data_IF_864802347872
#
_entry.id   IF_864802347872
#
_cell.length_a   1.000
_cell.length_b   1.000
_cell.length_c   1.000
_cell.angle_alpha   90.00
_cell.angle_beta   90.00
_cell.angle_gamma   90.00
#
_symmetry.space_group_name_H-M   'P 1'
#
loop_
_entity.id
_entity.type
_entity.pdbx_description
1 polymer ?
#
# COMPACT_ATOMS: atom_id res chain seq x y z
N UNK A 1 39.08 24.98 0.60
CA UNK A 1 39.28 24.20 1.16
C UNK A 1 37.73 23.01 0.85
N UNK A 2 38.25 21.54 0.24
CA UNK A 2 36.76 21.06 0.49
C UNK A 2 36.67 20.66 1.57
N UNK A 3 35.25 20.99 2.56
CA UNK A 3 34.96 20.49 3.06
C UNK A 3 34.77 18.89 3.70
N UNK A 4 34.61 18.14 3.96
CA UNK A 4 34.90 17.85 5.87
C UNK A 4 33.74 16.99 5.91
N UNK A 5 34.43 15.59 6.05
CA UNK A 5 33.38 14.16 6.32
C UNK A 5 32.45 14.08 4.97
N UNK A 6 32.43 13.07 5.01
CA UNK A 6 30.82 12.56 3.59
C UNK A 6 29.53 12.92 4.36
N UNK A 7 28.60 13.57 3.63
CA UNK A 7 27.09 13.41 4.21
C UNK A 7 26.83 12.29 4.09
N UNK A 8 26.23 11.38 5.18
CA UNK A 8 25.21 10.06 5.12
C UNK A 8 23.99 10.38 5.08
N UNK A 9 23.45 9.86 4.23
CA UNK A 9 22.08 10.35 3.85
C UNK A 9 21.28 8.68 3.57
N UNK A 10 20.38 9.01 4.52
CA UNK A 10 19.47 7.63 4.90
C UNK A 10 17.98 7.79 3.67
N UNK A 11 17.40 6.85 2.66
CA UNK A 11 16.15 7.37 2.40
C UNK A 11 15.41 6.09 3.53
N UNK A 12 14.01 6.49 3.78
CA UNK A 12 13.31 5.91 4.67
C UNK A 12 11.74 5.76 3.38
N UNK A 13 11.09 4.36 3.21
CA UNK A 13 9.77 4.49 2.26
C UNK A 13 8.80 3.97 3.61
N UNK A 14 8.13 4.65 3.90
CA UNK A 14 6.73 4.46 4.85
C UNK A 14 5.88 3.55 4.28
N UNK A 15 5.41 2.33 3.79
CA UNK A 15 4.51 1.80 3.29
C UNK A 15 3.23 1.27 4.20
N UNK A 16 2.23 2.21 4.11
CA UNK A 16 0.82 1.95 4.86
C UNK A 16 0.04 2.24 3.68
N UNK A 17 -1.51 1.11 4.32
CA UNK A 17 -2.83 1.24 4.13
C UNK A 17 -3.56 0.93 5.66
N UNK A 18 -4.56 1.75 5.59
CA UNK A 18 -5.56 1.16 6.81
C UNK A 18 -5.95 -0.29 6.58
N UNK A 19 -6.41 -1.12 7.93
CA UNK A 19 -7.14 -2.01 7.17
C UNK A 19 -8.70 -1.76 6.76
N UNK A 20 -8.56 -2.83 5.38
CA UNK A 20 -9.84 -2.08 4.56
C UNK A 20 -11.08 -3.47 4.75
N UNK A 21 -10.34 -4.68 5.20
CA UNK A 21 -11.01 -6.47 5.52
C UNK A 21 -12.24 -5.84 6.74
N UNK A 22 -13.74 -5.73 6.40
CA UNK A 22 -14.82 -5.59 7.34
C UNK A 22 -15.29 -6.28 7.40
N UNK A 23 -15.43 -7.63 6.88
CA UNK A 23 -15.82 -9.18 7.52
C UNK A 23 -15.11 -9.93 7.60
N UNK A 24 -15.91 -11.12 7.56
CA UNK A 24 -15.04 -12.37 7.98
C UNK A 24 -15.17 -13.35 6.60
N UNK A 25 -15.71 -13.12 5.63
CA UNK A 25 -15.57 -13.53 3.91
C UNK A 25 -14.73 -12.94 3.49
N UNK A 26 -13.82 -12.24 3.96
CA UNK A 26 -12.64 -11.50 3.12
C UNK A 26 -12.82 -10.22 2.57
N UNK A 27 -13.91 -9.46 2.68
CA UNK A 27 -14.28 -8.30 1.88
C UNK A 27 -13.32 -7.30 2.67
N UNK A 28 -13.11 -6.24 1.74
CA UNK A 28 -12.40 -5.38 1.67
C UNK A 28 -13.13 -4.37 1.16
N UNK A 29 -12.91 -3.28 2.04
CA UNK A 29 -14.40 -2.25 1.36
C UNK A 29 -13.49 -0.89 0.19
N UNK A 30 -12.40 -1.11 0.37
CA UNK A 30 -11.76 -0.45 -0.87
C UNK A 30 -10.76 -1.19 -1.55
N UNK A 31 -10.37 -0.79 -2.59
CA UNK A 31 -8.90 -1.61 -3.57
C UNK A 31 -7.38 -1.53 -2.88
N UNK A 32 -7.64 -0.18 -2.47
CA UNK A 32 -5.95 0.67 -2.38
C UNK A 32 -4.92 -0.51 -2.21
N UNK A 33 -4.96 -1.64 -1.27
CA UNK A 33 -4.20 -2.38 -0.65
C UNK A 33 -3.74 -3.22 -1.59
N UNK A 34 -4.85 -3.57 -2.70
CA UNK A 34 -4.23 -4.67 -4.28
C UNK A 34 -3.42 -3.08 -5.53
N UNK A 35 -4.42 -2.65 -5.09
CA UNK A 35 -3.73 -1.65 -6.46
C UNK A 35 -1.91 -1.16 -5.83
N UNK A 36 -1.60 -0.86 -4.49
CA UNK A 36 -0.55 -0.62 -4.41
C UNK A 36 0.38 -1.74 -4.26
N UNK A 37 -0.22 -3.11 -4.42
CA UNK A 37 0.68 -3.84 -4.36
C UNK A 37 1.19 -4.58 -5.96
N UNK A 38 0.47 -4.26 -6.75
CA UNK A 38 0.62 -4.47 -8.34
C UNK A 38 1.49 -3.46 -8.58
N UNK A 39 1.63 -2.13 -7.59
CA UNK A 39 2.36 -1.16 -8.43
C UNK A 39 3.99 -0.71 -7.31
N UNK A 40 3.58 -0.72 -6.07
CA UNK A 40 4.59 -0.23 -5.70
C UNK A 40 5.23 -1.20 -4.76
N UNK A 41 4.79 -2.28 -4.08
CA UNK A 41 5.30 -2.73 -3.07
C UNK A 41 6.34 -3.89 -3.20
N UNK A 42 6.54 -4.28 -4.64
CA UNK A 42 7.19 -4.67 -5.07
C UNK A 42 8.41 -4.25 -5.95
N UNK A 43 7.95 -2.91 -6.65
CA UNK A 43 8.93 -2.28 -7.60
C UNK A 43 10.09 -1.44 -6.88
N UNK A 44 9.44 -0.80 -5.71
CA UNK A 44 10.10 0.21 -5.02
C UNK A 44 11.58 -0.57 -4.39
N UNK A 45 11.00 -1.61 -3.64
CA UNK A 45 12.41 -2.29 -3.27
C UNK A 45 13.17 -2.79 -4.06
N UNK A 46 12.24 -3.15 -5.15
CA UNK A 46 13.23 -3.95 -6.83
C UNK A 46 14.23 -2.90 -7.09
N UNK A 47 13.47 -2.03 -7.34
CA UNK A 47 14.57 -0.95 -7.83
C UNK A 47 15.38 -0.46 -7.08
N UNK A 48 15.46 -0.41 -5.79
CA UNK A 48 16.61 -0.32 -4.72
C UNK A 48 17.63 -1.15 -4.50
N UNK A 49 16.72 -2.34 -4.75
CA UNK A 49 18.22 -3.73 -5.24
C UNK A 49 18.75 -3.73 -6.41
N UNK A 50 18.46 -3.28 -8.21
CA UNK A 50 19.02 -2.97 -8.73
C UNK A 50 19.80 -2.03 -9.12
N UNK A 51 19.55 -0.81 -8.64
CA UNK A 51 20.21 0.37 -8.74
C UNK A 51 21.37 0.01 -7.60
N UNK A 52 21.30 -0.95 -6.79
CA UNK A 52 22.35 -0.91 -5.40
C UNK A 52 22.75 0.26 -4.45
N UNK A 53 21.52 0.71 -4.62
CA UNK A 53 21.44 1.88 -3.13
C UNK A 53 20.92 1.06 -1.87
N UNK A 54 21.55 1.76 -0.85
CA UNK A 54 20.76 1.09 0.72
C UNK A 54 19.86 1.64 0.73
N UNK A 55 18.38 1.39 1.32
CA UNK A 55 17.23 1.77 1.27
C UNK A 55 16.49 1.17 2.61
N UNK A 56 16.10 2.36 3.09
CA UNK A 56 15.01 1.47 4.52
C UNK A 56 13.45 1.75 3.72
N UNK A 57 12.99 0.26 4.01
CA UNK A 57 11.38 -0.14 4.16
C UNK A 57 10.65 -0.09 5.35
N UNK A 58 9.83 0.92 5.43
CA UNK A 58 8.66 0.47 6.82
C UNK A 58 8.32 -0.21 6.10
N UNK A 59 7.27 -1.28 6.88
CA UNK A 59 6.42 -1.72 6.31
C UNK A 59 5.01 -2.11 7.60
N UNK A 60 3.80 -2.10 7.06
CA UNK A 60 2.46 -1.60 8.32
C UNK A 60 2.32 -2.90 8.49
N UNK A 61 2.45 -3.70 9.38
CA UNK A 61 2.20 -5.41 9.79
C UNK A 61 0.89 -5.80 9.11
N UNK A 62 -0.27 -4.69 9.34
CA UNK A 62 -1.72 -4.65 9.12
C UNK A 62 -1.83 -4.75 7.09
N UNK A 63 -1.00 -4.06 6.79
CA UNK A 63 -0.77 -3.74 5.04
C UNK A 63 -0.15 -5.22 5.17
N UNK A 64 0.75 -6.21 5.28
CA UNK A 64 1.57 -7.49 5.14
C UNK A 64 0.38 -8.17 4.80
N UNK A 65 -0.60 -8.03 6.57
CA UNK A 65 -1.95 -9.29 6.83
C UNK A 65 -2.96 -9.20 5.49
N UNK A 66 -2.93 -8.09 4.63
CA UNK A 66 -3.42 -8.19 3.59
C UNK A 66 -3.20 -8.31 2.21
N UNK A 67 -2.02 -8.20 2.34
CA UNK A 67 -1.04 -9.03 0.98
C UNK A 67 -1.12 -10.46 1.19
N UNK A 68 -1.15 -11.07 2.49
CA UNK A 68 -0.84 -12.31 2.93
C UNK A 68 -2.52 -12.84 2.35
N UNK A 69 -3.57 -12.50 3.13
CA UNK A 69 -4.47 -12.73 2.61
C UNK A 69 -5.21 -12.72 0.71
N UNK A 70 -4.73 -11.83 0.31
CA UNK A 70 -5.04 -11.63 -0.71
C UNK A 70 -3.89 -12.79 -1.62
N UNK A 71 -2.92 -13.00 -1.61
CA UNK A 71 -2.37 -13.87 -1.89
C UNK A 71 -3.04 -15.34 -1.72
N UNK A 72 -3.71 -15.48 -0.57
CA UNK A 72 -4.19 -16.53 -0.21
C UNK A 72 -5.28 -16.90 -0.92
N UNK A 73 -5.82 -15.78 -1.64
CA UNK A 73 -7.23 -15.79 -1.94
C UNK A 73 -8.20 -15.40 -1.44
N UNK A 74 -8.12 -15.05 -0.19
CA UNK A 74 -8.87 -14.99 1.16
C UNK A 74 -9.05 -13.73 1.19
N UNK A 75 -8.92 -12.95 0.64
CA UNK A 75 -9.08 -11.12 0.80
C UNK A 75 -9.42 -10.65 -0.85
N UNK A 76 -10.69 -10.44 -1.27
CA UNK A 76 -11.38 -9.75 -2.30
C UNK A 76 -11.48 -8.36 -1.94
N UNK A 77 -12.25 -7.04 -3.06
CA UNK A 77 -11.82 -5.86 -3.16
C UNK A 77 -13.25 -5.71 -3.91
N UNK A 78 -14.04 -4.82 -3.95
CA UNK A 78 -15.24 -4.11 -5.08
C UNK A 78 -14.78 -4.46 -6.45
N UNK A 79 -13.70 -3.45 -6.48
CA UNK A 79 -12.82 -3.74 -7.63
C UNK A 79 -12.51 -4.59 -8.80
N UNK A 80 -11.96 -5.67 -7.70
CA UNK A 80 -11.37 -7.33 -7.99
C UNK A 80 -12.66 -8.09 -8.34
N UNK A 81 -13.56 -7.96 -7.78
CA UNK A 81 -14.79 -8.44 -7.72
C UNK A 81 -14.88 -8.32 -9.34
N UNK A 82 -15.63 -7.23 -10.04
CA UNK A 82 -15.72 -7.13 -11.43
C UNK A 82 -14.65 -7.31 -12.36
N UNK A 83 -14.02 -7.19 -11.91
CA UNK A 83 -12.49 -7.09 -13.15
C UNK A 83 -12.37 -8.93 -13.40
N UNK A 84 -13.63 -9.75 -12.36
CA UNK A 84 -13.60 -11.18 -13.26
C UNK A 84 -14.65 -11.37 -14.00
N UNK A 85 -15.53 -10.47 -13.98
CA UNK A 85 -16.65 -10.62 -14.65
C UNK A 85 -16.93 -9.84 -15.62
N UNK A 86 -17.49 -10.80 -16.78
CA UNK A 86 -18.16 -9.89 -18.13
C UNK A 86 -19.60 -9.16 -17.95
N UNK A 87 -19.50 -8.40 -18.83
CA UNK A 87 -20.38 -7.30 -18.54
C UNK A 87 -22.02 -7.87 -18.17
N UNK A 88 -22.20 -8.69 -19.28
CA UNK A 88 -23.70 -9.92 -18.92
C UNK A 88 -23.35 -10.12 -17.79
N UNK A 89 -22.51 -10.71 -16.89
CA UNK A 89 -22.64 -11.25 -15.60
C UNK A 89 -22.68 -10.21 -14.13
N UNK A 90 -22.73 -8.83 -14.85
CA UNK A 90 -22.54 -7.72 -13.75
C UNK A 90 -23.97 -6.91 -13.41
N UNK A 91 -24.32 -6.37 -12.29
CA UNK A 91 -25.66 -5.88 -11.99
C UNK A 91 -25.39 -4.14 -12.40
N UNK A 92 -26.12 -3.40 -12.28
CA UNK A 92 -26.58 -2.00 -12.73
C UNK A 92 -25.48 -1.18 -11.65
N UNK A 93 -25.53 -1.78 -10.40
CA UNK A 93 -24.03 -1.32 -9.56
C UNK A 93 -22.88 -1.53 -9.70
N UNK A 94 -22.43 -2.64 -10.02
CA UNK A 94 -21.29 -3.08 -10.80
C UNK A 94 -21.06 -2.18 -12.08
N UNK A 95 -21.69 -1.94 -12.84
CA UNK A 95 -21.18 -1.49 -14.33
C UNK A 95 -21.34 0.22 -13.71
N UNK A 96 -21.97 0.53 -12.75
CA UNK A 96 -21.25 1.95 -12.71
C UNK A 96 -20.30 2.00 -11.90
N UNK A 97 -19.93 0.94 -11.11
CA UNK A 97 -18.66 0.92 -10.23
C UNK A 97 -18.26 1.19 -11.79
N UNK A 98 -17.67 0.00 -12.53
CA UNK A 98 -16.13 -0.35 -13.45
C UNK A 98 -16.46 1.47 -14.14
N UNK A 99 -17.51 2.10 -15.15
CA UNK A 99 -17.58 2.98 -15.88
C UNK A 99 -17.11 4.65 -15.05
N UNK A 100 -17.49 4.22 -13.40
CA UNK A 100 -16.96 5.83 -12.72
C UNK A 100 -15.96 5.37 -12.07
N UNK A 101 -15.57 4.17 -11.77
CA UNK A 101 -13.85 3.86 -10.54
C UNK A 101 -12.56 3.55 -11.76
N UNK A 102 -12.84 3.27 -12.93
CA UNK A 102 -11.85 2.55 -13.49
C UNK A 102 -11.04 3.56 -14.40
N UNK A 103 -11.56 5.08 -14.18
CA UNK A 103 -10.65 5.94 -14.88
C UNK A 103 -10.31 6.74 -13.34
N UNK A 104 -9.77 6.42 -11.96
CA UNK A 104 -9.42 6.80 -11.64
C UNK A 104 -7.73 6.36 -11.31
N UNK A 105 -7.47 6.76 -12.53
CA UNK A 105 -5.78 6.56 -12.76
C UNK A 105 -5.36 7.77 -13.35
N UNK A 106 -3.78 8.31 -13.01
CA UNK A 106 -3.65 9.68 -13.72
C UNK A 106 -3.92 9.56 -14.84
N UNK A 107 -4.59 10.79 -15.29
CA UNK A 107 -4.98 10.98 -16.87
C UNK A 107 -3.74 11.34 -17.70
N UNK A 108 -2.76 11.80 -17.37
CA UNK A 108 -1.84 12.28 -18.37
C UNK A 108 -0.78 11.28 -18.71
N UNK A 109 -0.84 10.19 -17.53
CA UNK A 109 0.48 9.10 -17.57
C UNK A 109 -0.42 7.67 -18.43
N UNK A 110 -1.35 7.73 -18.30
CA UNK A 110 -2.24 6.32 -18.40
C UNK A 110 -3.33 6.53 -19.36
N UNK A 111 -4.59 7.73 -19.65
CA UNK A 111 -5.71 7.83 -20.03
C UNK A 111 -5.43 8.15 -21.65
N UNK A 112 -4.49 9.46 -21.40
CA UNK A 112 -4.17 10.21 -22.36
C UNK A 112 -3.80 9.59 -23.55
N UNK A 113 -2.51 8.81 -22.99
CA UNK A 113 -1.41 8.04 -23.77
C UNK A 113 -1.89 6.81 -24.53
N UNK A 114 -3.15 6.47 -24.49
CA UNK A 114 -3.46 5.34 -24.90
C UNK A 114 -5.18 5.76 -25.60
N UNK A 115 -4.93 5.86 -27.13
CA UNK A 115 -5.93 5.78 -27.61
C UNK A 115 -7.35 5.21 -27.37
N UNK A 116 -7.51 4.08 -26.98
CA UNK A 116 -8.91 3.69 -26.92
C UNK A 116 -9.43 3.74 -25.03
N UNK A 117 -8.19 4.42 -24.59
CA UNK A 117 -8.16 4.32 -23.39
C UNK A 117 -9.23 6.02 -23.07
N UNK A 118 -8.33 6.72 -24.16
CA UNK A 118 -8.90 8.18 -24.12
C UNK A 118 -9.89 8.08 -24.81
N UNK A 119 -10.66 7.83 -25.78
CA UNK A 119 -11.91 7.27 -26.61
C UNK A 119 -12.98 6.83 -25.62
N UNK A 120 -12.20 5.66 -24.50
CA UNK A 120 -13.69 5.29 -23.51
C UNK A 120 -14.09 6.30 -22.29
N UNK A 121 -12.64 7.31 -21.97
CA UNK A 121 -13.19 8.23 -20.98
C UNK A 121 -14.10 9.64 -21.83
N UNK A 122 -13.75 9.82 -22.86
CA UNK A 122 -14.52 10.54 -23.76
C UNK A 122 -15.95 10.05 -23.88
N UNK A 123 -16.19 8.80 -24.16
CA UNK A 123 -17.08 8.06 -24.19
C UNK A 123 -18.31 8.04 -22.83
N UNK A 124 -17.17 7.86 -21.57
CA UNK A 124 -17.82 8.39 -20.34
C UNK A 124 -18.66 9.76 -20.52
N UNK A 125 -17.94 10.30 -21.08
CA UNK A 125 -18.93 12.08 -20.68
C UNK A 125 -18.96 12.18 -19.21
N UNK A 126 -19.70 13.42 -18.78
CA UNK A 126 -19.87 13.53 -17.83
C UNK A 126 -21.59 13.31 -17.30
N UNK A 127 -22.11 12.20 -17.73
CA UNK A 127 -23.05 11.47 -17.95
C UNK A 127 -23.49 10.26 -17.17
N UNK A 128 -22.10 9.55 -16.99
CA UNK A 128 -22.03 8.32 -15.82
C UNK A 128 -23.26 7.09 -16.55
N UNK A 129 -23.09 7.30 -18.03
CA UNK A 129 -24.13 6.20 -18.02
C UNK A 129 -23.58 4.72 -18.70
N UNK A 130 -24.26 3.86 -18.15
CA UNK A 130 -23.27 2.48 -18.31
C UNK A 130 -23.79 2.07 -19.50
N UNK A 131 -25.07 2.63 -19.91
CA UNK A 131 -25.76 2.15 -20.96
C UNK A 131 -25.15 2.59 -22.43
N UNK A 132 -24.32 3.17 -22.46
CA UNK A 132 -23.68 3.85 -23.49
C UNK A 132 -22.19 2.84 -23.81
N UNK A 133 -21.97 1.98 -22.56
CA UNK A 133 -20.67 1.15 -23.05
C UNK A 133 -21.11 -0.04 -23.56
N UNK A 134 -20.56 -0.92 -24.67
CA UNK A 134 -20.75 -2.37 -25.11
C UNK A 134 -20.19 -3.14 -24.37
N UNK A 135 -20.33 -4.64 -24.64
CA UNK A 135 -19.76 -5.23 -23.92
C UNK A 135 -17.88 -5.25 -24.58
N UNK A 136 -17.45 -5.10 -25.26
CA UNK A 136 -16.72 -5.00 -25.59
C UNK A 136 -15.49 -3.57 -24.68
N UNK A 137 -16.38 -2.45 -24.88
CA UNK A 137 -15.81 -1.45 -24.31
C UNK A 137 -15.82 -1.67 -22.63
N UNK A 138 -16.70 -2.29 -22.09
CA UNK A 138 -16.18 -2.64 -20.53
C UNK A 138 -14.98 -3.74 -20.59
N UNK A 139 -14.83 -4.96 -21.23
CA UNK A 139 -13.77 -5.18 -21.27
C UNK A 139 -12.71 -4.39 -21.12
N UNK A 140 -12.63 -3.98 -22.42
CA UNK A 140 -11.49 -2.63 -22.67
C UNK A 140 -10.88 -1.95 -21.51
N UNK A 141 -11.52 -1.16 -21.15
CA UNK A 141 -12.02 -0.42 -19.89
C UNK A 141 -11.17 -1.19 -18.66
N UNK A 142 -11.99 -1.99 -18.26
CA UNK A 142 -11.20 -3.16 -17.04
C UNK A 142 -9.74 -3.80 -17.71
N UNK A 143 -9.07 -4.47 -18.39
CA UNK A 143 -7.86 -4.13 -18.71
C UNK A 143 -7.10 -2.90 -19.01
N UNK A 144 -7.58 -1.41 -19.38
CA UNK A 144 -6.86 -0.65 -19.40
C UNK A 144 -6.22 -0.20 -17.55
N UNK A 145 -7.33 -0.54 -17.16
CA UNK A 145 -7.61 -0.16 -15.51
C UNK A 145 -6.36 -0.86 -14.77
N UNK A 146 -6.42 -2.44 -15.29
CA UNK A 146 -5.31 -3.24 -15.28
C UNK A 146 -3.60 -2.72 -14.95
N UNK A 147 -3.85 -2.30 -16.42
CA UNK A 147 -2.81 -2.14 -17.35
C UNK A 147 -2.02 -1.09 -16.50
N UNK A 148 -2.99 -0.07 -15.86
CA UNK A 148 -2.34 1.05 -15.51
C UNK A 148 -1.92 1.03 -14.10
N UNK A 149 -2.43 0.65 -13.52
CA UNK A 149 -2.32 -0.20 -12.15
C UNK A 149 -0.90 -1.02 -11.55
N UNK A 150 -0.69 -1.69 -13.08
CA UNK A 150 0.95 -2.69 -12.79
C UNK A 150 1.68 -1.53 -12.77
N UNK A 151 2.92 -1.80 -11.87
CA UNK A 151 4.41 -1.44 -11.37
C UNK A 151 5.11 -1.46 -13.04
N UNK A 152 6.07 -0.97 -13.22
CA UNK A 152 7.03 -0.92 -14.22
C UNK A 152 7.68 -2.53 -14.46
N UNK A 153 8.17 -3.35 -13.56
CA UNK A 153 8.53 -4.66 -13.53
C UNK A 153 7.31 -5.26 -14.33
N UNK A 154 5.96 -5.37 -13.88
CA UNK A 154 5.01 -6.39 -14.13
C UNK A 154 5.00 -5.59 -15.80
N UNK A 155 4.77 -4.30 -16.39
CA UNK A 155 5.14 -3.92 -17.88
C UNK A 155 6.01 -4.78 -18.30
N UNK A 156 7.12 -4.83 -17.70
CA UNK A 156 8.05 -5.60 -18.48
C UNK A 156 8.13 -7.12 -18.75
N UNK A 157 7.08 -7.02 -18.48
CA UNK A 157 6.38 -8.73 -18.52
C UNK A 157 6.57 -8.93 -20.45
N UNK A 158 6.69 -9.97 -21.27
CA UNK A 158 6.65 -9.80 -22.83
C UNK A 158 5.26 -9.98 -23.30
N UNK A 159 4.37 -10.60 -22.66
CA UNK A 159 2.79 -10.25 -22.95
C UNK A 159 2.07 -9.33 -22.29
N UNK A 160 2.60 -8.99 -21.29
CA UNK A 160 2.32 -7.44 -20.49
C UNK A 160 2.50 -5.95 -21.65
N UNK A 161 3.63 -6.02 -22.43
CA UNK A 161 4.07 -5.09 -23.61
C UNK A 161 2.91 -5.25 -24.66
N UNK A 162 3.05 -6.99 -25.45
CA UNK A 162 2.32 -7.00 -26.37
C UNK A 162 0.68 -6.33 -25.76
N UNK A 163 -0.07 -6.45 -24.75
CA UNK A 163 -1.50 -6.21 -24.95
C UNK A 163 -1.78 -4.88 -24.68
N UNK A 164 -0.43 -3.99 -24.00
CA UNK A 164 0.10 -3.13 -24.00
C UNK A 164 -0.10 -2.02 -25.37
N UNK A 165 0.55 -2.48 -26.29
CA UNK A 165 0.40 -1.62 -27.47
C UNK A 165 -0.42 -2.24 -28.46
N UNK A 166 -1.38 -3.78 -28.05
CA UNK A 166 -2.73 -3.86 -28.66
C UNK A 166 -3.53 -2.71 -28.34
N UNK A 167 -4.04 -2.21 -27.65
CA UNK A 167 -4.50 -1.11 -27.10
C UNK A 167 -6.04 -1.78 -26.95
N UNK A 168 -6.44 -2.25 -27.91
CA UNK A 168 -8.44 -2.22 -28.00
C UNK A 168 -8.35 -3.57 -28.31
N UNK A 169 -9.52 -4.07 -28.40
CA UNK A 169 -10.47 -5.40 -28.70
C UNK A 169 -9.65 -6.26 -27.66
N UNK A 170 -9.21 -6.49 -26.53
CA UNK A 170 -8.66 -6.94 -25.36
C UNK A 170 -10.00 -8.69 -25.61
N UNK A 171 -9.70 -9.75 -25.71
CA UNK A 171 -10.30 -10.96 -25.26
C UNK A 171 -10.46 -11.39 -23.95
N UNK A 172 -11.15 -12.19 -23.43
CA UNK A 172 -11.11 -12.64 -22.37
C UNK A 172 -10.23 -13.63 -21.71
N UNK A 173 -9.68 -14.30 -22.23
CA UNK A 173 -8.64 -14.78 -22.00
C UNK A 173 -6.79 -14.06 -21.50
N UNK A 174 -6.91 -12.76 -22.35
CA UNK A 174 -6.22 -11.46 -22.37
C UNK A 174 -6.15 -10.98 -21.05
N UNK A 175 -7.68 -10.69 -20.78
CA UNK A 175 -8.10 -10.62 -19.49
C UNK A 175 -7.58 -11.35 -18.28
N UNK A 176 -7.88 -12.45 -18.26
CA UNK A 176 -8.00 -13.32 -17.77
C UNK A 176 -6.32 -13.45 -17.30
N UNK A 177 -5.11 -13.52 -18.71
CA UNK A 177 -3.90 -13.77 -18.30
C UNK A 177 -3.78 -12.39 -17.62
N UNK A 178 -3.80 -11.31 -17.94
CA UNK A 178 -3.92 -10.43 -16.72
C UNK A 178 -3.82 -10.34 -15.32
N UNK A 179 -4.85 -10.76 -15.05
CA UNK A 179 -5.67 -10.97 -13.59
C UNK A 179 -4.68 -12.33 -12.93
N UNK A 180 -3.93 -13.05 -13.55
CA UNK A 180 -3.31 -14.32 -13.21
C UNK A 180 -2.10 -13.44 -12.79
N UNK A 181 -1.29 -13.01 -14.02
CA UNK A 181 -0.34 -12.04 -13.56
C UNK A 181 -0.35 -11.29 -12.57
N UNK A 182 -1.22 -10.64 -11.82
CA UNK A 182 -1.55 -9.64 -10.77
C UNK A 182 -1.07 -10.48 -9.52
N UNK A 183 -2.27 -12.08 -9.63
CA UNK A 183 -2.44 -12.62 -8.52
C UNK A 183 -0.53 -13.33 -8.53
N UNK A 184 -0.34 -13.64 -9.23
CA UNK A 184 0.85 -14.00 -9.12
C UNK A 184 2.13 -13.17 -8.34
N UNK A 185 1.97 -11.88 -8.94
CA UNK A 185 3.09 -10.13 -8.39
C UNK A 185 2.88 -10.72 -6.45
N UNK A 186 1.17 -10.34 -6.54
CA UNK A 186 0.94 -10.38 -5.23
C UNK A 186 1.47 -11.45 -4.16
N UNK A 187 1.22 -12.64 -4.91
CA UNK A 187 2.01 -13.81 -4.12
C UNK A 187 3.70 -13.88 -3.76
N UNK A 188 4.21 -13.07 -4.65
CA UNK A 188 6.08 -13.01 -4.92
C UNK A 188 6.45 -11.77 -3.90
N UNK A 189 5.04 -10.87 -3.24
CA UNK A 189 5.69 -9.48 -2.66
C UNK A 189 6.60 -9.93 -1.51
N UNK A 190 5.93 -10.74 -0.24
CA UNK A 190 6.11 -11.01 1.14
C UNK A 190 7.70 -12.14 0.47
N UNK A 191 7.88 -13.26 0.08
CA UNK A 191 8.90 -13.70 -0.43
C UNK A 191 9.61 -13.40 -0.70
N UNK A 192 9.38 -12.54 -1.66
CA UNK A 192 10.82 -11.32 -2.18
C UNK A 192 11.48 -10.45 -1.32
N UNK A 193 10.66 -9.67 -0.11
CA UNK A 193 11.37 -9.08 1.06
C UNK A 193 11.57 -9.41 1.52
N UNK A 194 11.27 -11.13 1.98
CA UNK A 194 12.22 -12.06 2.83
C UNK A 194 13.92 -11.86 2.35
N UNK A 195 13.73 -12.66 1.31
CA UNK A 195 14.90 -12.49 0.61
C UNK A 195 16.02 -11.51 0.51
N UNK A 196 15.26 -10.31 0.20
CA UNK A 196 16.07 -9.09 0.13
C UNK A 196 16.57 -8.52 1.28
N UNK A 197 15.87 -8.29 2.27
CA UNK A 197 16.32 -8.09 3.85
C UNK A 197 17.17 -9.52 4.03
N UNK A 198 16.91 -10.39 3.83
CA UNK A 198 18.05 -11.52 4.80
C UNK A 198 19.51 -11.72 3.97
N UNK A 199 20.00 -11.18 2.72
CA UNK A 199 20.67 -10.76 1.84
C UNK A 199 21.70 -9.89 2.42
N UNK A 200 20.60 -8.32 2.92
CA UNK A 200 21.10 -7.68 3.61
C UNK A 200 21.14 -6.30 2.43
N UNK A 201 20.45 -6.52 1.31
CA UNK A 201 20.18 -5.54 0.32
C UNK A 201 19.45 -4.12 0.49
N UNK A 202 18.69 -4.56 0.85
CA UNK A 202 17.57 -3.52 1.97
C UNK A 202 17.72 -3.46 3.35
N UNK A 203 17.03 -2.68 3.82
CA UNK A 203 16.92 -2.55 5.91
C UNK A 203 15.24 -2.86 5.61
N UNK A 204 14.66 -3.50 6.32
CA UNK A 204 13.04 -3.41 6.66
C UNK A 204 12.94 -3.02 8.15
N UNK A 205 12.34 -1.84 8.38
CA UNK A 205 11.35 -1.61 9.39
C UNK A 205 9.99 -1.35 9.77
N UNK A 206 9.68 -1.95 11.37
CA UNK A 206 8.06 -2.02 11.20
C UNK A 206 7.48 -1.11 11.95
N UNK A 207 6.15 -1.23 12.04
CA UNK A 207 4.85 -0.41 12.65
C UNK A 207 4.03 -1.03 13.71
N UNK A 208 3.62 -0.49 14.37
CA UNK A 208 2.97 -0.86 15.77
C UNK A 208 1.28 -1.51 14.37
N UNK A 209 1.01 -2.62 15.18
CA UNK A 209 0.25 -3.65 14.23
C UNK A 209 -1.02 -2.82 12.99
N UNK A 210 -1.71 -2.03 13.37
CA UNK A 210 -2.90 -1.50 13.19
C UNK A 210 -2.60 -0.09 12.82
N UNK A 211 -0.99 0.46 12.78
CA UNK A 211 -0.72 1.68 12.97
C UNK A 211 -1.38 2.77 13.90
N UNK A 212 -1.94 2.61 15.07
CA UNK A 212 -2.58 3.91 15.87
C UNK A 212 -1.66 4.78 16.38
N UNK A 213 -2.02 5.61 16.67
CA UNK A 213 -1.33 7.09 16.98
C UNK A 213 -0.88 6.60 18.14
N UNK A 214 0.09 6.06 18.44
CA UNK A 214 0.76 5.48 20.41
C UNK A 214 0.90 6.13 21.50
N UNK A 215 1.00 7.77 21.19
CA UNK A 215 0.98 8.42 22.58
C UNK A 215 -0.51 8.77 22.88
N UNK A 216 -1.37 8.87 21.77
CA UNK A 216 -2.87 8.95 22.24
C UNK A 216 -3.41 7.91 22.71
N UNK A 217 -2.79 6.59 22.37
CA UNK A 217 -3.25 4.91 23.42
C UNK A 217 -3.08 5.51 24.52
N UNK A 218 -1.32 5.60 24.83
CA UNK A 218 -1.05 5.80 26.09
C UNK A 218 -1.73 6.85 27.32
N UNK A 219 -1.91 8.50 26.55
CA UNK A 219 -2.61 8.92 27.43
C UNK A 219 -3.42 9.87 26.06
N UNK A 220 -4.42 10.14 25.99
CA UNK A 220 -5.14 11.29 24.93
C UNK A 220 -4.46 12.57 25.72
N UNK A 221 -4.41 13.03 26.97
CA UNK A 221 -3.86 14.06 27.13
C UNK A 221 -2.60 15.15 27.10
N UNK A 222 -1.67 13.82 26.43
CA UNK A 222 -0.41 14.39 25.76
C UNK A 222 -0.51 14.92 24.05
N UNK A 223 -2.01 14.82 23.68
CA UNK A 223 -2.28 15.96 22.44
C UNK A 223 -2.16 17.25 23.03
N UNK A 224 -2.29 17.68 24.23
CA UNK A 224 -2.18 19.42 24.50
C UNK A 224 -0.88 19.57 24.85
N UNK A 225 0.11 18.52 24.91
CA UNK A 225 1.42 18.98 25.30
C UNK A 225 1.79 18.65 23.83
N UNK A 226 1.61 18.77 22.59
CA UNK A 226 1.62 19.03 21.22
C UNK A 226 0.56 20.00 20.80
N UNK A 227 -0.15 20.17 21.00
CA UNK A 227 -1.31 21.58 20.80
C UNK A 227 -2.02 21.73 21.88
N UNK A 228 -1.52 22.70 22.36
CA UNK A 228 -2.30 23.22 23.66
C UNK A 228 -3.97 23.73 23.85
N UNK A 229 -4.16 23.80 21.98
CA UNK A 229 -5.51 24.13 21.97
C UNK A 229 -6.21 23.24 21.58
N UNK A 230 -5.95 21.93 21.56
CA UNK A 230 -6.65 20.58 21.48
C UNK A 230 -7.62 20.79 22.05
N UNK A 231 -8.93 19.81 21.47
CA UNK A 231 -10.28 19.55 21.81
C UNK A 231 -9.81 18.13 22.30
N UNK A 232 -10.19 17.85 23.56
CA UNK A 232 -10.03 16.89 24.19
C UNK A 232 -11.06 15.91 23.75
N UNK A 233 -11.82 14.79 24.15
CA UNK A 233 -12.70 13.83 24.13
C UNK A 233 -13.09 14.30 26.15
N UNK A 234 -14.81 14.28 25.90
CA UNK A 234 -15.42 14.39 27.22
C UNK A 234 -14.95 13.07 28.61
N UNK A 235 -14.50 12.00 27.68
CA UNK A 235 -14.02 10.55 28.83
C UNK A 235 -12.35 10.62 28.61
N UNK A 236 -11.94 10.43 29.58
CA UNK A 236 -10.63 9.73 29.42
C UNK A 236 -9.92 9.11 28.65
N UNK A 237 -9.21 8.73 27.86
CA UNK A 237 -8.26 7.45 27.20
C UNK A 237 -6.98 7.93 27.45
N UNK A 238 -6.85 6.33 28.01
CA UNK A 238 -5.79 6.15 28.73
C UNK A 238 -5.58 4.66 28.83
N UNK A 239 -4.53 4.03 27.91
CA UNK A 239 -4.50 2.42 27.96
C UNK A 239 -3.11 1.82 26.98
N UNK A 240 -2.01 2.43 27.81
CA UNK A 240 -0.93 2.00 26.96
C UNK A 240 -0.26 0.72 27.18
N UNK A 241 -1.43 -0.48 27.75
CA UNK A 241 -1.19 -1.72 27.47
C UNK A 241 -1.80 -2.12 26.48
N UNK A 242 -2.15 -1.20 25.32
CA UNK A 242 -2.86 -1.28 23.91
C UNK A 242 -1.69 -0.93 23.10
N UNK A 243 -0.96 0.05 23.49
CA UNK A 243 0.17 0.96 22.89
C UNK A 243 1.73 -0.81 22.52
N UNK A 244 1.81 -0.81 23.68
CA UNK A 244 2.36 -2.20 24.07
C UNK A 244 1.86 -3.41 22.71
N UNK A 245 0.79 -3.65 23.39
CA UNK A 245 0.44 -5.08 22.23
C UNK A 245 0.40 -4.69 21.11
N UNK A 246 0.49 -3.58 20.37
CA UNK A 246 0.09 -3.35 19.02
C UNK A 246 2.10 -3.45 18.60
N UNK A 247 2.89 -2.89 19.64
CA UNK A 247 4.64 -2.82 18.98
C UNK A 247 4.63 -4.35 19.03
N UNK A 248 4.69 -5.66 20.19
CA UNK A 248 4.50 -6.76 20.39
C UNK A 248 4.28 -7.33 19.05
N UNK A 249 2.91 -7.05 18.72
CA UNK A 249 1.99 -7.74 17.92
C UNK A 249 3.03 -7.40 16.27
N UNK A 250 3.28 -6.53 16.10
CA UNK A 250 4.11 -5.66 14.85
C UNK A 250 5.54 -6.60 15.15
N UNK A 251 5.99 -6.97 16.20
CA UNK A 251 7.26 -7.52 16.28
C UNK A 251 7.16 -8.91 16.08
N UNK A 252 6.40 -9.82 16.66
CA UNK A 252 5.87 -10.88 16.08
C UNK A 252 5.46 -11.08 14.74
N UNK A 253 4.78 -10.61 14.48
CA UNK A 253 4.19 -10.58 12.53
C UNK A 253 5.51 -10.55 11.84
N UNK A 254 6.25 -9.74 12.27
CA UNK A 254 7.94 -9.84 10.95
C UNK A 254 9.22 -10.83 11.12
N UNK A 255 8.58 -11.24 12.69
CA UNK A 255 9.64 -12.39 13.31
C UNK A 255 8.75 -14.04 12.61
N UNK A 256 7.46 -13.78 12.27
CA UNK A 256 7.22 -14.89 11.77
C UNK A 256 7.34 -15.08 10.04
N UNK A 257 6.88 -13.75 9.82
CA UNK A 257 6.62 -13.78 8.27
C UNK A 257 8.41 -13.70 7.65
N UNK A 258 9.31 -13.41 8.37
CA UNK A 258 10.45 -13.44 7.79
C UNK A 258 12.11 -13.76 8.41
N UNK A 259 11.51 -14.45 9.23
CA UNK A 259 12.28 -15.11 10.22
C UNK A 259 13.56 -14.50 11.20
N UNK A 260 13.19 -12.77 11.59
CA UNK A 260 13.96 -11.78 12.17
C UNK A 260 13.26 -10.91 13.01
N UNK A 261 13.67 -10.89 14.28
CA UNK A 261 12.83 -9.46 14.37
C UNK A 261 13.53 -8.02 13.66
N UNK A 262 12.66 -6.92 13.45
CA UNK A 262 12.88 -5.96 13.04
C UNK A 262 13.52 -5.03 13.85
N UNK A 263 14.68 -4.32 13.97
CA UNK A 263 15.46 -3.19 14.87
C UNK A 263 14.68 -1.81 15.03
N UNK A 264 14.67 -1.66 13.73
CA UNK A 264 13.98 -0.24 13.74
C UNK A 264 12.21 -0.23 13.62
N UNK A 265 11.65 0.94 14.12
CA UNK A 265 10.20 1.29 14.22
C UNK A 265 10.07 2.49 13.55
N UNK A 266 8.83 2.49 12.86
CA UNK A 266 8.65 4.12 12.29
C UNK A 266 7.25 3.91 13.02
N UNK A 267 7.27 5.14 14.41
CA UNK A 267 5.87 5.21 14.86
C UNK A 267 4.68 6.14 13.71
N UNK A 268 3.48 6.08 13.98
CA UNK A 268 2.46 5.98 13.01
C UNK A 268 2.80 7.89 13.54
N UNK A 269 2.54 8.20 11.63
CA UNK A 269 2.81 9.94 11.91
C UNK A 269 3.92 10.47 12.55
N UNK A 270 5.24 9.75 12.34
CA UNK A 270 6.34 10.31 13.26
C UNK A 270 6.09 10.85 14.73
N UNK A 271 5.08 9.83 15.65
CA UNK A 271 4.53 10.54 16.54
C UNK A 271 5.36 9.75 17.70
N UNK A 272 5.63 10.87 18.33
CA UNK A 272 6.73 10.14 19.65
C UNK A 272 6.05 11.08 21.19
N UNK A 273 6.24 10.73 22.31
CA UNK A 273 6.61 11.09 23.27
C UNK A 273 7.08 10.54 24.77
N UNK A 274 7.65 10.61 26.21
CA UNK A 274 8.03 10.25 26.80
C UNK A 274 7.65 8.48 26.89
N UNK A 275 6.47 8.49 26.86
CA UNK A 275 6.27 7.27 27.58
C UNK A 275 5.69 6.29 26.66
N UNK A 276 6.34 6.79 25.59
CA UNK A 276 6.16 5.42 24.65
C UNK A 276 7.55 5.28 24.80
N UNK A 277 9.11 6.31 24.42
CA UNK A 277 10.13 5.64 24.42
C UNK A 277 10.42 4.87 25.46
N UNK A 278 10.09 4.81 26.83
CA UNK A 278 10.42 3.36 27.55
C UNK A 278 9.70 2.20 27.20
N UNK A 279 8.02 2.18 26.59
CA UNK A 279 7.57 0.91 25.83
C UNK A 279 8.65 0.68 24.64
N UNK A 280 9.38 1.09 23.77
CA UNK A 280 9.62 0.93 22.66
C UNK A 280 11.24 0.16 23.18
N UNK A 281 12.13 0.99 23.76
CA UNK A 281 13.26 0.29 24.83
C UNK A 281 12.70 -0.91 25.17
N UNK A 282 11.68 -1.04 26.34
CA UNK A 282 11.29 -2.60 26.40
C UNK A 282 11.03 -3.49 25.72
N UNK A 283 10.24 -3.12 24.51
CA UNK A 283 9.98 -4.16 23.23
C UNK A 283 11.26 -4.66 22.85
N UNK A 284 12.53 -4.18 23.06
CA UNK A 284 13.72 -4.41 21.95
C UNK A 284 14.07 -3.49 20.72
N UNK A 285 13.37 -2.20 20.56
CA UNK A 285 12.97 -1.45 19.39
C UNK A 285 14.59 -0.34 19.59
N UNK A 286 15.47 -0.66 18.82
CA UNK A 286 16.94 0.04 18.63
C UNK A 286 16.92 1.22 18.31
N UNK A 287 16.08 1.82 17.28
CA UNK A 287 16.09 2.65 16.87
C UNK A 287 14.25 3.39 16.47
N UNK A 288 14.52 4.66 16.40
CA UNK A 288 12.64 4.82 15.87
C UNK A 288 13.25 6.34 14.81
N UNK A 289 11.80 6.56 14.37
CA UNK A 289 12.26 7.83 13.60
C UNK A 289 11.43 9.10 14.06
N UNK A 290 11.34 10.32 13.94
CA UNK A 290 10.58 11.55 14.43
C UNK A 290 10.68 12.36 13.74
N UNK A 291 9.65 13.95 13.69
CA UNK A 291 10.10 14.74 12.80
C UNK A 291 11.33 15.70 13.40
N UNK A 292 11.53 16.58 11.96
CA UNK A 292 12.96 17.54 12.45
C UNK A 292 12.44 18.50 13.65
N UNK A 293 11.15 19.19 13.76
CA UNK A 293 10.76 20.06 14.60
C UNK A 293 10.80 19.29 16.47
N UNK A 294 10.80 17.97 16.30
CA UNK A 294 10.87 17.63 17.48
C UNK A 294 12.31 17.73 18.00
N UNK A 295 13.23 17.07 17.45
CA UNK A 295 14.50 17.04 17.55
C UNK A 295 15.42 18.55 17.39
N UNK A 296 14.54 19.28 16.91
CA UNK A 296 15.16 20.86 17.15
C UNK A 296 14.94 21.54 18.33
N UNK A 297 13.12 20.89 18.99
CA UNK A 297 13.44 21.37 20.50
C UNK A 297 13.86 20.83 21.04
N UNK A 298 14.27 19.34 21.01
CA UNK A 298 14.74 18.79 22.44
C UNK A 298 16.67 18.92 22.65
N UNK A 299 16.75 19.59 21.46
CA UNK A 299 18.67 20.44 21.52
C UNK A 299 18.51 21.99 21.74
N UNK A 300 17.13 22.42 22.26
CA UNK A 300 17.25 23.94 22.54
C UNK A 300 17.32 23.65 24.00
#
# INVERSE_FOLDING_TARGET
MKSGKPLYVAFLWHMHQPWYLWNREGEASMPWARLHALKDYYDMPKLAVDIGIPVTFNYVPSLLKQIELMAEGKCSDPYWKVLSLEMDDMDESQLNLVITQFFNVNYANYIKVSPRYSELYAKRGKTYSWRMFSPQDIRDLQVHFLLAWFGESLKEHPEVKRLIIKDENYTIEEKHFLIDVANQRIKEIIPYLKSIWSEGRVALTFSPYYHPILPLLCDVSLAKAANPTASLPRKPFVYPADAVRHIEQGIEYFEEKFGKKPAGMWPPEGSVADEILSILINAGVEYSFTDEDILRKSIE
#
